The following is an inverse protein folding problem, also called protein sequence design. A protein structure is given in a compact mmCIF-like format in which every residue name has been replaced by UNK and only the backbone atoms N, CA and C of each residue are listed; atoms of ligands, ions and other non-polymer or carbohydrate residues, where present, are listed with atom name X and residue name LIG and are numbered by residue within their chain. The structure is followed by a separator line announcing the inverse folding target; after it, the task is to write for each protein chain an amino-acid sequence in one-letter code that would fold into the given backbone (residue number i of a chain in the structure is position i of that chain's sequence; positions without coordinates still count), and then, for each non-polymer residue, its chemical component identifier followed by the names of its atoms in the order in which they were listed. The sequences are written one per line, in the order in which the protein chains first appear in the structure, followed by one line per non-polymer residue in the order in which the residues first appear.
data_IF_787600620711
#
_entry.id   IF_787600620711
#
_cell.length_a   1.000
_cell.length_b   1.000
_cell.length_c   1.000
_cell.angle_alpha   90.00
_cell.angle_beta   90.00
_cell.angle_gamma   90.00
#
_symmetry.space_group_name_H-M   'P 1'
#
loop_
_entity.id
_entity.type
_entity.pdbx_description
1 polymer ?
#
# COMPACT_ATOMS: atom_id res chain seq x y z
N UNK A 1 -24.11 -17.44 -4.47
CA UNK A 1 -23.02 -18.81 -3.83
C UNK A 1 -21.45 -18.97 -4.69
N UNK A 2 -20.34 -19.36 -4.33
CA UNK A 2 -19.57 -19.65 -4.70
C UNK A 2 -19.27 -20.60 -6.15
N UNK A 3 -19.52 -20.59 -7.31
CA UNK A 3 -20.03 -21.73 -8.31
C UNK A 3 -18.48 -21.88 -9.10
N UNK A 4 -17.30 -21.64 -8.91
CA UNK A 4 -16.62 -21.14 -9.63
C UNK A 4 -15.45 -21.01 -9.51
N UNK A 5 -14.29 -21.81 -9.52
CA UNK A 5 -12.67 -20.76 -9.23
C UNK A 5 -11.71 -21.26 -10.58
N UNK A 6 -11.05 -20.34 -10.71
CA UNK A 6 -10.53 -20.38 -12.07
C UNK A 6 -8.43 -20.16 -11.21
N UNK A 7 -7.79 -21.07 -12.06
CA UNK A 7 -6.57 -21.50 -12.12
C UNK A 7 -5.36 -20.99 -13.16
N UNK A 8 -5.32 -19.72 -13.86
CA UNK A 8 -4.79 -19.34 -14.86
C UNK A 8 -3.31 -19.56 -14.46
N UNK A 9 -2.05 -19.73 -15.72
CA UNK A 9 -1.20 -20.26 -15.37
C UNK A 9 -0.26 -18.58 -16.02
N UNK A 10 -1.06 -17.98 -16.64
CA UNK A 10 -0.54 -16.59 -16.88
C UNK A 10 -1.28 -15.12 -16.56
N UNK A 11 -0.61 -13.81 -16.24
CA UNK A 11 -2.01 -12.44 -16.43
C UNK A 11 -2.48 -12.52 -17.78
N UNK A 12 -2.10 -13.07 -18.59
CA UNK A 12 -2.87 -12.85 -19.92
C UNK A 12 -4.06 -13.74 -19.77
N UNK A 13 -4.21 -14.72 -19.46
CA UNK A 13 -5.09 -15.39 -19.33
C UNK A 13 -5.85 -15.82 -18.13
N UNK A 14 -5.16 -14.76 -16.87
CA UNK A 14 -6.20 -14.21 -16.22
C UNK A 14 -7.06 -13.09 -16.62
N UNK A 15 -6.40 -11.98 -16.79
CA UNK A 15 -6.83 -11.00 -17.80
C UNK A 15 -8.29 -11.19 -18.77
N UNK A 16 -7.95 -12.48 -19.99
CA UNK A 16 -9.09 -12.91 -20.67
C UNK A 16 -10.31 -13.43 -19.55
N UNK A 17 -10.16 -14.28 -18.40
CA UNK A 17 -11.04 -14.92 -18.27
C UNK A 17 -11.72 -13.38 -17.05
N UNK A 18 -11.13 -12.52 -16.86
CA UNK A 18 -11.55 -11.29 -16.26
C UNK A 18 -12.77 -10.62 -16.95
N UNK A 19 -12.63 -10.88 -18.25
CA UNK A 19 -13.69 -10.06 -19.31
C UNK A 19 -14.84 -10.32 -18.84
N UNK A 20 -15.00 -11.51 -18.49
CA UNK A 20 -16.54 -12.16 -18.22
C UNK A 20 -16.88 -11.46 -16.52
N UNK A 21 -16.43 -10.71 -15.74
CA UNK A 21 -16.42 -10.42 -14.44
C UNK A 21 -15.59 -11.84 -13.47
N UNK A 22 -15.69 -11.64 -12.60
CA UNK A 22 -15.58 -12.10 -11.39
C UNK A 22 -14.11 -11.03 -10.17
N UNK A 23 -14.13 -12.20 -9.13
CA UNK A 23 -13.36 -11.20 -8.28
C UNK A 23 -11.65 -12.35 -8.15
N UNK A 24 -11.12 -11.03 -8.38
CA UNK A 24 -9.44 -11.54 -8.19
C UNK A 24 -8.94 -11.87 -6.91
N UNK A 25 -8.22 -13.02 -6.64
CA UNK A 25 -7.82 -13.29 -5.41
C UNK A 25 -6.42 -14.05 -5.88
N UNK A 26 -5.59 -12.73 -4.67
CA UNK A 26 -4.09 -13.25 -4.45
C UNK A 26 -4.40 -14.54 -2.98
N UNK A 27 -3.89 -13.73 -2.12
CA UNK A 27 -4.00 -14.23 -0.79
C UNK A 27 -5.40 -14.50 -0.15
N UNK A 28 -6.38 -13.90 -0.70
CA UNK A 28 -7.71 -14.32 -0.20
C UNK A 28 -7.62 -13.62 1.25
N UNK A 29 -6.63 -13.09 1.94
CA UNK A 29 -6.77 -12.77 3.67
C UNK A 29 -7.88 -11.67 3.56
N UNK A 30 -8.80 -11.09 2.16
CA UNK A 30 -9.47 -10.28 2.27
C UNK A 30 -10.71 -10.42 1.69
N UNK A 31 -10.77 -11.32 0.83
CA UNK A 31 -11.88 -11.80 -0.18
C UNK A 31 -12.95 -13.26 0.54
N UNK A 32 -11.74 -13.40 1.26
CA UNK A 32 -12.48 -14.88 1.50
C UNK A 32 -13.23 -14.96 2.54
N UNK A 33 -12.99 -13.91 3.76
CA UNK A 33 -13.42 -13.70 4.85
C UNK A 33 -14.84 -12.99 4.59
N UNK A 34 -15.22 -12.04 2.72
CA UNK A 34 -16.12 -11.60 2.94
C UNK A 34 -17.22 -12.88 1.95
N UNK A 35 -16.45 -13.99 1.24
CA UNK A 35 -17.50 -14.91 0.43
C UNK A 35 -17.82 -15.69 2.14
N UNK A 36 -17.10 -16.18 2.91
CA UNK A 36 -17.35 -16.87 4.12
C UNK A 36 -18.67 -16.68 4.99
N UNK A 37 -18.40 -15.08 5.05
CA UNK A 37 -19.48 -14.64 6.12
C UNK A 37 -20.62 -13.99 4.50
N UNK A 38 -20.91 -14.41 3.38
CA UNK A 38 -21.74 -14.35 2.59
C UNK A 38 -22.27 -12.76 2.46
N UNK A 39 -21.26 -11.97 2.94
CA UNK A 39 -20.98 -10.35 2.73
C UNK A 39 -21.68 -9.51 1.23
N UNK A 40 -20.54 -10.56 0.50
CA UNK A 40 -20.62 -9.97 -1.13
C UNK A 40 -21.26 -11.40 -1.88
N UNK A 41 -22.17 -11.41 -2.87
CA UNK A 41 -22.51 -12.32 -4.17
C UNK A 41 -21.02 -12.68 -5.21
N UNK A 42 -20.27 -13.64 -4.54
CA UNK A 42 -19.07 -14.19 -5.18
C UNK A 42 -19.59 -15.29 -5.70
N UNK A 43 -19.88 -15.34 -7.13
CA UNK A 43 -19.81 -16.77 -7.80
C UNK A 43 -18.53 -17.11 -8.93
N UNK A 44 -17.78 -16.05 -8.66
CA UNK A 44 -16.44 -16.48 -9.88
C UNK A 44 -14.93 -16.25 -9.22
N UNK A 45 -14.11 -16.76 -8.78
CA UNK A 45 -12.70 -16.38 -8.05
C UNK A 45 -12.04 -16.82 -9.27
N UNK A 46 -10.86 -15.28 -9.49
CA UNK A 46 -9.47 -15.91 -10.80
C UNK A 46 -8.59 -16.10 -9.66
N UNK A 47 -7.91 -16.88 -9.24
CA UNK A 47 -6.57 -17.01 -8.39
C UNK A 47 -5.56 -16.57 -9.00
N UNK A 48 -4.44 -15.56 -8.98
CA UNK A 48 -3.62 -14.89 -9.33
C UNK A 48 -2.03 -15.95 -9.09
N UNK A 49 -2.19 -16.54 -7.86
CA UNK A 49 -1.36 -17.79 -7.18
C UNK A 49 -0.45 -18.39 -8.41
N UNK A 50 -0.95 -18.89 -9.00
CA UNK A 50 -0.14 -19.29 -10.56
C UNK A 50 0.53 -18.24 -11.67
N UNK A 51 -0.31 -17.50 -11.72
CA UNK A 51 -0.23 -16.60 -12.96
C UNK A 51 1.12 -16.19 -13.30
N UNK A 52 2.01 -16.43 -12.84
CA UNK A 52 3.38 -16.04 -12.62
C UNK A 52 3.56 -14.63 -12.52
N UNK A 53 2.95 -13.79 -11.02
CA UNK A 53 2.74 -12.85 -11.15
C UNK A 53 3.58 -13.00 -9.64
N UNK A 54 4.48 -13.50 -9.46
CA UNK A 54 5.37 -13.62 -8.52
C UNK A 54 6.69 -13.40 -8.39
N UNK A 55 7.37 -13.01 -7.55
CA UNK A 55 9.15 -12.29 -7.91
C UNK A 55 9.66 -11.21 -7.43
N UNK A 56 11.00 -11.17 -7.57
CA UNK A 56 11.59 -10.02 -6.39
C UNK A 56 12.85 -9.34 -7.13
N UNK A 57 12.73 -8.77 -8.02
CA UNK A 57 13.64 -8.41 -8.90
C UNK A 57 14.58 -6.69 -8.68
N UNK A 58 15.88 -6.92 -8.49
CA UNK A 58 16.27 -5.65 -8.42
C UNK A 58 17.78 -5.88 -9.70
N UNK A 59 17.64 -4.04 -9.59
CA UNK A 59 18.54 -3.92 -10.83
C UNK A 59 19.20 -2.57 -10.09
N UNK A 60 20.53 -2.52 -9.45
CA UNK A 60 21.11 -1.85 -8.88
C UNK A 60 19.66 -1.16 -7.56
N UNK A 61 19.71 -0.10 -7.55
CA UNK A 61 18.15 0.54 -6.83
C UNK A 61 16.76 0.61 -6.68
N UNK A 62 16.89 -0.19 -8.43
CA UNK A 62 15.77 -0.15 -9.43
C UNK A 62 14.77 -1.38 -8.59
N UNK A 63 13.62 -1.54 -8.33
CA UNK A 63 13.17 -2.78 -7.88
C UNK A 63 11.70 -2.76 -8.36
N UNK A 64 11.43 -4.46 -8.73
CA UNK A 64 10.41 -4.47 -8.86
C UNK A 64 9.91 -5.72 -8.54
N UNK A 65 8.23 -5.54 -8.13
CA UNK A 65 8.09 -6.70 -7.32
C UNK A 65 6.50 -6.92 -7.93
N UNK A 66 6.56 -8.39 -8.45
CA UNK A 66 5.20 -9.19 -8.89
C UNK A 66 3.93 -8.67 -7.73
N UNK A 67 2.92 -9.04 -8.66
CA UNK A 67 1.46 -8.39 -7.77
C UNK A 67 0.95 -9.52 -6.49
N UNK A 68 1.56 -10.68 -7.28
CA UNK A 68 1.26 -12.06 -6.30
C UNK A 68 2.35 -12.45 -5.64
N UNK A 69 3.20 -11.82 -4.93
CA UNK A 69 4.60 -11.85 -4.39
C UNK A 69 3.77 -11.36 -2.70
N UNK A 70 4.01 -12.13 -2.04
CA UNK A 70 3.90 -12.20 -0.29
C UNK A 70 4.36 -11.00 0.27
N UNK A 71 3.72 -10.52 1.69
CA UNK A 71 4.06 -9.83 2.23
C UNK A 71 5.35 -10.60 3.19
N UNK A 72 4.85 -11.94 3.24
CA UNK A 72 6.22 -12.78 3.83
C UNK A 72 7.66 -12.36 3.09
N UNK A 73 7.09 -12.77 1.71
CA UNK A 73 8.40 -12.46 0.38
C UNK A 73 9.08 -11.61 1.08
N UNK A 74 8.60 -10.22 0.64
CA UNK A 74 9.13 -9.00 1.29
C UNK A 74 9.92 -8.86 2.03
N UNK A 75 9.23 -9.13 3.50
CA UNK A 75 9.53 -8.88 4.59
C UNK A 75 10.95 -9.85 5.15
N UNK A 76 11.23 -10.62 4.01
CA UNK A 76 12.25 -11.86 4.43
C UNK A 76 13.52 -11.75 3.47
N UNK A 77 13.34 -10.39 2.22
CA UNK A 77 14.04 -10.21 1.43
C UNK A 77 15.22 -8.79 1.87
N UNK A 78 16.45 -9.61 2.35
CA UNK A 78 17.59 -8.66 3.05
C UNK A 78 17.26 -7.27 2.31
N UNK A 79 17.83 -7.56 0.54
CA UNK A 79 17.66 -6.17 0.07
C UNK A 79 16.71 -5.29 -0.19
N UNK A 80 15.50 -5.91 0.65
CA UNK A 80 14.57 -4.40 0.38
C UNK A 80 14.03 -4.51 2.38
N UNK A 81 15.37 -3.98 3.07
CA UNK A 81 15.48 -3.97 4.40
C UNK A 81 14.40 -2.69 4.83
N UNK A 82 14.67 -1.76 3.85
CA UNK A 82 13.68 -0.51 4.48
C UNK A 82 12.27 -0.84 4.47
N UNK A 83 11.84 -1.57 3.41
CA UNK A 83 10.50 -2.06 4.03
C UNK A 83 10.34 -3.06 4.80
N UNK A 84 11.07 -3.47 5.80
CA UNK A 84 10.76 -4.82 6.53
C UNK A 84 9.93 -3.93 7.57
N UNK A 85 9.97 -2.81 8.25
CA UNK A 85 9.15 -2.38 9.45
C UNK A 85 8.11 -2.07 8.83
N UNK A 86 7.22 -1.61 7.76
CA UNK A 86 6.08 -1.48 7.15
C UNK A 86 5.42 -2.95 7.13
N UNK A 87 5.70 -3.93 6.36
CA UNK A 87 5.80 -5.31 6.77
C UNK A 87 5.71 -5.95 7.65
N UNK A 88 6.23 -5.81 8.97
CA UNK A 88 6.01 -6.09 10.12
C UNK A 88 4.55 -5.70 11.02
N UNK A 89 4.78 -4.29 10.35
CA UNK A 89 3.35 -3.36 11.16
C UNK A 89 2.06 -4.05 10.56
N UNK A 90 2.10 -4.71 9.61
CA UNK A 90 1.22 -5.59 8.91
C UNK A 90 0.55 -6.32 9.48
N UNK A 91 -0.66 -7.28 9.83
CA UNK A 91 -1.53 -8.23 10.41
C UNK A 91 0.03 -8.82 11.39
N UNK A 92 -0.59 -10.15 11.55
CA UNK A 92 0.13 -11.34 12.23
C UNK A 92 0.83 -11.62 10.88
N UNK A 93 1.93 -12.88 11.52
CA UNK A 93 2.75 -13.78 10.36
C UNK A 93 1.76 -14.79 9.35
N UNK A 94 1.16 -15.36 9.93
CA UNK A 94 -0.18 -16.35 8.81
C UNK A 94 -0.65 -15.49 7.88
N UNK A 95 -0.93 -14.16 8.11
CA UNK A 95 -1.82 -13.46 7.17
C UNK A 95 -0.97 -12.59 6.30
N UNK A 96 0.46 -12.00 6.49
CA UNK A 96 1.94 -12.04 5.64
C UNK A 96 2.01 -13.31 5.08
N UNK A 97 1.84 -14.74 5.31
CA UNK A 97 2.20 -15.45 4.30
C UNK A 97 1.40 -15.58 2.98
N UNK A 98 0.30 -15.62 3.31
CA UNK A 98 -0.77 -15.38 2.35
C UNK A 98 -0.84 -13.84 1.38
N UNK A 99 -1.41 -12.70 2.17
CA UNK A 99 -1.36 -11.71 1.73
C UNK A 99 -0.27 -11.18 0.36
N UNK A 100 -0.71 -10.78 -0.34
CA UNK A 100 -0.03 -10.39 -1.98
C UNK A 100 0.00 -8.71 -1.88
N UNK A 101 1.52 -7.96 -2.26
CA UNK A 101 1.99 -6.38 -2.87
C UNK A 101 0.24 -6.37 -3.45
N UNK A 102 -0.10 -7.05 -4.70
CA UNK A 102 -1.21 -5.72 -5.38
C UNK A 102 -2.07 -6.19 -4.41
N UNK A 103 -2.47 -7.14 -3.39
CA UNK A 103 -4.18 -7.54 -2.87
C UNK A 103 -3.88 -6.48 -1.51
N UNK A 104 -2.56 -5.74 -0.97
CA UNK A 104 -2.67 -4.88 0.48
C UNK A 104 -2.06 -3.31 -0.61
N UNK A 105 -2.10 -3.28 -1.67
CA UNK A 105 -2.03 -2.12 -2.63
C UNK A 105 -3.79 -1.61 -2.67
N UNK A 106 -4.52 -2.34 -3.18
CA UNK A 106 -5.93 -2.17 -3.55
C UNK A 106 -7.08 -2.50 -2.05
N UNK A 107 -6.55 -2.57 -0.72
CA UNK A 107 -7.03 -2.61 0.19
C UNK A 107 -7.60 -1.34 0.61
N UNK A 108 -8.77 -0.63 0.92
CA UNK A 108 -9.39 0.25 1.27
C UNK A 108 -8.77 0.70 2.49
N UNK A 109 -8.36 1.73 3.05
CA UNK A 109 -8.39 2.80 4.13
C UNK A 109 -9.14 1.98 5.60
N UNK A 110 -8.66 2.25 6.42
CA UNK A 110 -7.41 2.41 7.18
C UNK A 110 -6.48 1.39 7.18
N UNK A 111 -6.54 0.35 6.28
CA UNK A 111 -5.71 -0.68 6.15
C UNK A 111 -4.61 -0.15 4.75
N UNK A 112 -3.50 -1.18 4.27
CA UNK A 112 -2.56 -0.70 2.98
C UNK A 112 -1.44 -0.18 3.25
N UNK A 113 -1.07 -0.32 4.12
CA UNK A 113 -0.07 0.29 4.64
C UNK A 113 1.51 0.37 4.06
N UNK A 114 1.43 -1.04 2.90
CA UNK A 114 2.45 -1.20 1.95
C UNK A 114 2.00 -0.23 0.70
N UNK A 115 0.89 0.56 0.58
CA UNK A 115 0.20 1.31 -0.46
C UNK A 115 1.39 2.73 -0.34
N UNK A 116 1.08 3.36 1.30
CA UNK A 116 1.38 4.27 1.59
C UNK A 116 3.04 4.16 1.73
N UNK A 117 3.91 3.65 2.07
CA UNK A 117 5.18 3.56 1.77
C UNK A 117 5.61 3.32 0.56
N UNK A 118 4.90 2.78 -0.41
CA UNK A 118 5.03 2.71 -2.34
C UNK A 118 4.65 4.09 -2.25
N UNK A 119 4.21 4.58 -1.92
CA UNK A 119 3.30 6.57 -2.74
C UNK A 119 4.50 7.55 -2.24
N UNK A 120 5.06 7.05 -0.86
CA UNK A 120 6.20 7.67 -0.30
C UNK A 120 7.80 7.42 -1.79
N UNK A 121 7.81 6.39 -2.19
CA UNK A 121 8.43 5.94 -2.84
C UNK A 121 8.39 6.28 -4.50
N UNK A 122 7.48 6.87 -4.74
CA UNK A 122 7.24 7.38 -6.16
C UNK A 122 7.05 6.25 -6.87
N UNK A 123 6.72 4.81 -6.46
CA UNK A 123 6.05 3.35 -6.94
C UNK A 123 5.28 3.91 -7.98
N UNK A 124 5.36 3.30 -9.26
CA UNK A 124 5.09 3.24 -10.55
C UNK A 124 3.98 1.31 -10.71
N UNK A 125 2.74 1.39 -10.65
CA UNK A 125 2.35 0.58 -10.56
C UNK A 125 1.39 -0.27 -12.18
N UNK A 126 2.15 -1.46 -12.47
CA UNK A 126 1.42 -1.82 -14.31
C UNK A 126 0.18 -2.77 -14.34
N UNK A 127 -0.51 -2.17 -14.15
CA UNK A 127 -1.86 -3.06 -14.67
C UNK A 127 -2.08 -3.64 -16.57
N UNK A 128 -3.18 -4.49 -16.47
CA UNK A 128 -3.21 -5.54 -17.39
C UNK A 128 -4.74 -5.73 -17.41
N UNK A 129 -5.42 -5.24 -18.36
CA UNK A 129 -6.54 -6.00 -19.17
C UNK A 129 -6.23 -6.80 -20.27
N UNK A 130 -7.34 -7.38 -20.40
CA UNK A 130 -7.24 -8.23 -21.76
C UNK A 130 -7.01 -7.35 -23.06
N UNK A 131 -7.45 -5.89 -23.04
CA UNK A 131 -7.38 -5.02 -24.01
C UNK A 131 -5.97 -4.62 -24.48
N UNK A 132 -5.17 -4.40 -23.14
CA UNK A 132 -3.67 -3.77 -23.13
C UNK A 132 -3.35 -3.68 -21.59
N UNK A 133 -1.98 -2.86 -21.85
CA UNK A 133 -1.64 -2.41 -20.54
C UNK A 133 -1.30 -1.06 -20.60
N UNK A 134 -1.67 -0.91 -19.03
CA UNK A 134 -0.88 0.75 -18.98
C UNK A 134 -0.55 0.42 -17.50
N UNK A 135 1.08 1.95 -17.09
CA UNK A 135 1.02 2.34 -16.17
C UNK A 135 0.12 3.52 -15.42
N UNK A 136 0.31 2.91 -13.72
CA UNK A 136 -0.43 4.21 -12.88
C UNK A 136 0.65 4.66 -11.67
N UNK A 137 0.25 5.62 -11.15
CA UNK A 137 0.92 5.80 -9.74
C UNK A 137 -0.33 5.58 -8.42
N UNK A 138 0.22 5.66 -7.34
CA UNK A 138 -0.11 4.76 -6.19
C UNK A 138 -1.39 6.14 -6.33
N UNK A 139 -2.98 4.96 -5.96
CA UNK A 139 -3.65 5.88 -5.53
C UNK A 139 -4.53 6.22 -6.75
N UNK A 140 -4.03 6.38 -7.70
CA UNK A 140 -4.73 6.50 -9.15
C UNK A 140 -5.89 5.15 -9.72
N UNK A 141 -6.93 5.07 -9.61
CA UNK A 141 -7.91 4.18 -9.96
C UNK A 141 -7.68 3.16 -10.37
N UNK A 142 -8.15 2.28 -10.72
CA UNK A 142 -8.21 0.23 -11.01
C UNK A 142 -9.35 -0.02 -11.91
N UNK A 143 -9.75 -0.58 -12.67
CA UNK A 143 -10.58 -0.35 -13.49
C UNK A 143 -11.13 -1.65 -13.00
N UNK A 144 -12.03 -2.44 -12.99
CA UNK A 144 -12.93 -3.87 -12.66
C UNK A 144 -12.28 -5.03 -13.44
N UNK A 145 -11.63 -4.50 -14.79
CA UNK A 145 -11.32 -5.52 -16.01
C UNK A 145 -9.39 -5.40 -15.76
N UNK A 146 -9.37 -4.69 -14.89
CA UNK A 146 -7.67 -4.79 -14.87
C UNK A 146 -7.38 -5.47 -13.82
N UNK A 147 -6.00 -6.20 -13.79
CA UNK A 147 -5.40 -6.90 -13.17
C UNK A 147 -3.83 -6.09 -12.44
N UNK A 148 -3.61 -6.18 -11.49
CA UNK A 148 -2.25 -5.38 -11.03
C UNK A 148 -1.49 -6.36 -11.28
N UNK A 149 -0.32 -6.16 -12.37
CA UNK A 149 1.07 -7.08 -12.57
C UNK A 149 2.32 -6.97 -11.90
N UNK A 150 2.61 -5.78 -11.71
CA UNK A 150 3.84 -5.13 -10.84
C UNK A 150 3.74 -4.05 -10.39
N UNK A 151 4.95 -3.78 -9.91
CA UNK A 151 4.80 -2.63 -8.70
C UNK A 151 6.48 -2.57 -9.14
N UNK A 152 7.29 -1.13 -9.09
CA UNK A 152 8.45 -0.30 -9.48
C UNK A 152 8.33 0.42 -8.67
N UNK A 153 9.60 0.66 -7.87
CA UNK A 153 9.77 1.73 -7.07
C UNK A 153 11.60 1.50 -7.35
N UNK A 154 11.88 2.70 -6.56
CA UNK A 154 13.56 2.84 -6.21
C UNK A 154 13.93 2.89 -4.58
N UNK A 155 15.06 2.24 -4.65
CA UNK A 155 15.58 2.26 -2.75
C UNK A 155 15.36 3.29 -2.92
N UNK A 156 15.40 3.80 -1.51
CA UNK A 156 15.10 5.23 -1.28
C UNK A 156 16.75 5.48 -0.96
N UNK A 157 17.04 6.75 -1.83
CA UNK A 157 18.57 7.48 -1.47
C UNK A 157 19.05 8.22 -0.48
N UNK A 158 18.13 8.10 0.24
CA UNK A 158 18.37 9.25 1.87
C UNK A 158 17.73 8.78 2.85
N UNK A 159 17.44 9.57 3.98
CA UNK A 159 16.70 8.99 5.24
C UNK A 159 15.03 8.05 5.17
N UNK A 160 15.18 6.95 5.13
CA UNK A 160 13.69 6.58 5.02
C UNK A 160 13.23 6.34 6.41
N UNK A 161 12.19 6.73 6.39
CA UNK A 161 11.31 6.89 7.81
C UNK A 161 9.82 6.39 7.63
N UNK A 162 9.41 5.24 8.64
CA UNK A 162 8.23 4.73 8.59
C UNK A 162 7.46 4.95 10.09
N UNK A 163 6.23 5.41 10.20
CA UNK A 163 5.47 5.64 11.40
C UNK A 163 4.04 5.35 11.31
N UNK A 164 3.68 4.54 12.17
CA UNK A 164 2.41 3.80 12.55
C UNK A 164 1.80 4.11 13.57
N UNK A 165 0.73 4.83 13.66
CA UNK A 165 -0.26 4.91 14.95
C UNK A 165 -1.33 3.98 14.81
N UNK A 166 -1.20 3.31 16.26
CA UNK A 166 -2.43 2.35 16.27
C UNK A 166 -2.99 1.82 17.57
N UNK A 167 -4.22 1.35 17.81
CA UNK A 167 -4.73 1.55 18.56
C UNK A 167 -3.86 0.23 20.00
N UNK A 168 -3.56 -0.90 19.31
CA UNK A 168 -2.78 -1.79 19.80
C UNK A 168 -1.42 -2.10 19.11
N UNK A 169 -0.52 -1.94 19.87
CA UNK A 169 1.11 -2.63 19.20
C UNK A 169 1.14 -3.15 18.14
N UNK A 170 0.47 -4.21 17.86
CA UNK A 170 0.49 -5.29 16.90
C UNK A 170 -0.98 -5.43 16.49
N UNK A 171 -1.18 -5.69 14.96
CA UNK A 171 -2.54 -6.73 14.36
C UNK A 171 -3.70 -5.68 14.57
N UNK A 172 -3.72 -4.09 14.38
CA UNK A 172 -4.35 -3.36 14.46
C UNK A 172 -4.11 -2.69 13.03
N UNK A 173 -5.22 -1.96 12.38
CA UNK A 173 -5.10 -0.96 11.46
C UNK A 173 -4.42 0.57 11.81
N UNK A 174 -4.60 1.02 11.22
CA UNK A 174 -3.80 2.39 11.56
C UNK A 174 -4.72 3.47 11.22
N UNK A 175 -4.10 4.45 12.63
CA UNK A 175 -4.35 5.64 12.90
C UNK A 175 -4.68 6.33 11.85
N UNK A 176 -2.93 6.52 12.12
CA UNK A 176 -2.01 7.28 10.89
C UNK A 176 -1.18 6.90 10.69
N UNK A 177 -0.69 6.86 9.30
CA UNK A 177 0.67 6.15 8.76
C UNK A 177 1.43 7.32 8.25
N UNK A 178 2.64 7.57 8.51
CA UNK A 178 3.66 8.27 7.75
C UNK A 178 4.81 7.42 6.76
N UNK A 179 4.90 7.52 5.75
CA UNK A 179 6.11 7.03 5.14
C UNK A 179 7.04 8.37 4.81
N UNK A 180 8.43 8.29 4.82
CA UNK A 180 8.75 9.59 4.30
C UNK A 180 10.27 8.90 4.07
N UNK A 181 10.49 9.57 2.56
CA UNK A 181 11.92 9.72 2.04
C UNK A 181 12.52 11.33 2.20
N UNK A 182 13.86 11.47 3.10
CA UNK A 182 14.48 12.71 2.70
C UNK A 182 15.57 12.49 2.57
N UNK A 183 16.20 12.72 0.83
CA UNK A 183 17.31 12.50 0.29
C UNK A 183 18.22 13.68 0.15
N UNK A 184 17.70 14.97 1.05
CA UNK A 184 18.06 16.21 1.23
C UNK A 184 17.77 17.48 0.42
N UNK A 185 17.68 16.92 -1.22
CA UNK A 185 17.19 17.50 -2.15
C UNK A 185 15.02 17.51 -1.88
N UNK A 186 15.28 16.28 -1.91
CA UNK A 186 13.78 15.94 -2.05
C UNK A 186 13.29 15.43 -1.01
N UNK A 187 12.14 16.28 0.11
CA UNK A 187 11.31 15.43 0.59
C UNK A 187 10.14 14.71 0.49
N UNK A 188 9.79 13.20 0.00
CA UNK A 188 8.38 12.97 -0.22
C UNK A 188 8.37 12.33 1.35
N UNK A 189 6.71 12.41 1.69
CA UNK A 189 5.81 12.27 2.57
C UNK A 189 4.62 11.84 2.25
N UNK A 190 4.46 10.61 1.98
CA UNK A 190 3.08 9.68 2.31
C UNK A 190 2.39 9.42 3.22
N UNK A 191 0.79 9.73 3.43
CA UNK A 191 0.05 9.58 4.48
C UNK A 191 -0.85 8.42 4.00
N UNK A 192 -1.39 7.54 5.92
CA UNK A 192 -2.15 6.85 5.50
C UNK A 192 -3.37 7.12 6.68
N UNK A 193 -5.12 6.71 6.91
CA UNK A 193 -5.39 6.59 7.75
C UNK A 193 -5.92 8.14 7.89
N UNK A 194 -5.63 9.14 7.01
CA UNK A 194 -5.98 10.10 6.96
C UNK A 194 -7.16 10.96 5.71
N UNK A 195 -6.84 9.85 4.55
CA UNK A 195 -8.37 10.08 3.91
C UNK A 195 -8.49 9.07 3.21
N UNK A 196 -9.61 8.86 2.37
CA UNK A 196 -10.17 7.17 1.96
C UNK A 196 -8.85 6.79 0.97
N UNK A 197 -8.03 7.41 0.60
CA UNK A 197 -6.60 6.46 0.11
C UNK A 197 -5.41 6.99 0.66
N UNK A 198 -4.09 6.28 0.20
CA UNK A 198 -2.97 7.07 0.78
C UNK A 198 -3.06 7.97 -0.04
N UNK A 199 -2.37 9.65 0.64
CA UNK A 199 -2.05 10.77 0.11
C UNK A 199 -0.93 11.57 0.08
N UNK A 200 -0.80 12.56 -0.51
CA UNK A 200 1.02 13.11 -0.56
C UNK A 200 0.85 14.30 0.07
N UNK A 201 1.62 14.13 1.33
CA UNK A 201 2.04 15.31 2.27
C UNK A 201 2.58 16.73 1.46
N UNK A 202 1.95 17.34 0.43
CA UNK A 202 2.45 18.26 -0.41
C UNK A 202 2.83 19.28 -0.03
N UNK A 203 1.69 20.11 0.82
CA UNK A 203 2.05 21.31 1.28
C UNK A 203 3.04 21.13 2.67
N UNK A 204 3.51 19.76 3.19
CA UNK A 204 4.48 20.03 4.23
C UNK A 204 5.88 19.67 3.71
N UNK A 205 5.47 18.96 2.38
CA UNK A 205 7.05 18.62 1.12
C UNK A 205 7.53 20.19 1.05
N UNK A 206 6.34 21.04 0.82
CA UNK A 206 6.78 22.42 0.21
C UNK A 206 7.29 23.08 0.98
N UNK A 207 7.04 23.11 2.53
CA UNK A 207 7.29 23.78 3.75
C UNK A 207 8.92 23.16 3.68
N UNK A 208 9.37 22.11 3.96
CA UNK A 208 10.86 21.69 3.77
C UNK A 208 11.23 21.98 2.52
N UNK A 209 10.93 21.82 1.51
CA UNK A 209 11.65 22.32 0.28
C UNK A 209 12.21 24.31 0.52
N UNK A 210 11.56 24.55 1.14
CA UNK A 210 11.97 25.78 1.55
C UNK A 210 12.70 26.38 2.63
N UNK A 211 12.86 25.66 3.86
CA UNK A 211 12.99 25.32 5.05
C UNK A 211 13.58 23.89 5.69
N UNK A 212 14.44 23.31 5.22
CA UNK A 212 14.50 21.78 5.65
C UNK A 212 14.57 21.54 7.53
N UNK A 213 14.57 22.98 8.01
CA UNK A 213 15.15 22.94 9.72
C UNK A 213 13.36 23.44 9.82
N UNK A 214 12.38 23.52 9.20
CA UNK A 214 11.12 24.08 9.47
C UNK A 214 9.87 22.95 9.71
N UNK A 215 10.29 22.05 10.61
CA UNK A 215 9.86 20.59 10.50
C UNK A 215 8.38 20.40 11.69
N UNK A 216 8.12 21.58 12.77
CA UNK A 216 7.16 21.75 13.11
C UNK A 216 6.05 22.60 12.34
N UNK A 217 6.42 23.70 11.28
CA UNK A 217 5.59 23.65 10.32
C UNK A 217 4.78 22.90 9.27
N UNK A 218 5.85 21.97 8.76
CA UNK A 218 5.52 21.02 8.07
C UNK A 218 5.05 20.20 8.49
N UNK A 219 4.94 19.90 10.04
CA UNK A 219 3.88 19.05 10.46
C UNK A 219 2.58 19.47 10.70
N UNK A 220 2.54 20.37 10.35
CA UNK A 220 1.21 21.30 10.47
C UNK A 220 0.16 21.55 9.44
N UNK A 221 1.40 21.50 8.31
CA UNK A 221 1.08 22.00 6.68
C UNK A 221 0.73 20.73 6.48
N UNK A 222 0.82 19.17 7.07
CA UNK A 222 0.38 17.81 6.34
C UNK A 222 -1.03 17.87 6.90
N UNK A 223 -1.75 18.60 7.52
CA UNK A 223 -3.25 18.76 7.51
C UNK A 223 -3.68 19.02 6.87
N UNK A 224 -2.95 20.06 5.48
CA UNK A 224 -3.46 20.32 4.24
C UNK A 224 -4.14 19.73 3.34
N UNK A 225 -5.41 19.31 2.86
CA UNK A 225 -5.50 18.25 1.05
C UNK A 225 -6.06 17.04 1.99
N UNK A 226 -6.01 16.87 3.17
CA UNK A 226 -6.52 15.64 3.78
C UNK A 226 -8.02 15.22 4.33
N UNK A 227 -8.58 14.49 4.09
CA UNK A 227 -9.68 14.13 4.54
C UNK A 227 -10.33 12.91 5.45
N UNK A 228 -10.28 13.49 6.91
CA UNK A 228 -10.08 12.48 8.11
C UNK A 228 -11.25 11.59 7.98
N UNK A 229 -11.78 10.58 8.60
CA UNK A 229 -13.19 10.01 8.51
C UNK A 229 -13.06 9.28 9.64
N UNK A 230 -14.17 9.20 10.29
CA UNK A 230 -14.57 7.93 11.53
C UNK A 230 -15.03 6.90 10.98
N UNK A 231 -14.25 6.09 12.12
CA UNK A 231 -14.08 4.45 11.82
C UNK A 231 -14.04 3.78 13.16
N UNK A 232 -14.32 2.49 13.12
CA UNK A 232 -14.00 1.45 14.25
C UNK A 232 -12.49 2.16 15.48
N UNK A 233 -11.47 2.48 14.40
CA UNK A 233 -10.47 2.79 15.45
C UNK A 233 -10.34 4.21 15.53
N UNK A 234 -10.30 5.12 14.95
CA UNK A 234 -11.07 6.67 15.58
C UNK A 234 -11.62 7.36 14.73
N UNK A 235 -11.43 8.61 15.47
CA UNK A 235 -12.39 9.55 14.64
C UNK A 235 -11.72 10.44 14.01
N UNK A 236 -12.41 11.14 13.02
CA UNK A 236 -11.82 11.94 12.29
C UNK A 236 -10.95 13.19 12.18
N UNK A 237 -11.24 13.88 14.35
CA UNK A 237 -11.22 14.68 14.89
C UNK A 237 -9.83 14.21 15.49
N UNK A 238 -9.88 13.07 15.63
CA UNK A 238 -8.65 12.60 16.44
C UNK A 238 -7.59 12.26 15.60
N UNK A 239 -7.50 11.23 14.79
CA UNK A 239 -6.89 11.46 13.63
C UNK A 239 -6.25 12.62 12.54
N UNK A 240 -6.95 13.68 12.83
CA UNK A 240 -6.57 15.23 12.16
C UNK A 240 -5.75 15.45 13.78
N UNK A 241 -5.77 15.57 14.61
CA UNK A 241 -5.25 16.13 16.33
C UNK A 241 -3.91 15.47 16.23
N UNK A 242 -4.19 14.13 15.64
CA UNK A 242 -2.41 13.38 16.29
C UNK A 242 -1.37 13.39 15.11
N UNK A 243 -2.37 13.93 13.66
CA UNK A 243 -0.83 13.54 12.46
C UNK A 243 -0.13 14.52 12.48
N UNK A 244 0.08 15.74 12.99
CA UNK A 244 1.09 16.80 12.96
C UNK A 244 2.21 15.84 13.76
N UNK A 245 1.70 15.52 14.90
CA UNK A 245 2.80 14.62 16.04
C UNK A 245 3.19 13.53 15.47
N UNK A 246 2.52 12.69 14.95
CA UNK A 246 3.52 11.76 14.07
C UNK A 246 4.13 12.03 12.84
N UNK A 247 3.87 12.90 11.83
CA UNK A 247 4.56 13.76 10.87
C UNK A 247 5.75 14.03 11.41
N UNK A 248 6.20 14.94 12.60
CA UNK A 248 7.03 15.64 13.18
C UNK A 248 7.87 14.44 13.40
N UNK A 249 7.45 13.53 14.62
CA UNK A 249 7.97 12.65 14.93
C UNK A 249 8.83 11.36 13.93
N UNK A 250 8.09 11.24 12.57
CA UNK A 250 8.95 10.57 11.72
C UNK A 250 9.91 11.88 11.08
N UNK A 251 9.83 12.82 10.25
CA UNK A 251 10.88 13.87 10.47
C UNK A 251 12.15 13.61 11.16
N UNK A 252 11.92 13.82 12.44
CA UNK A 252 13.13 14.33 13.49
C UNK A 252 13.44 12.06 13.43
N UNK A 253 13.04 11.66 13.05
CA UNK A 253 13.15 10.13 13.77
C UNK A 253 13.12 9.51 14.89
N UNK A 254 11.93 10.03 15.45
CA UNK A 254 11.83 9.63 17.25
C UNK A 254 11.46 8.27 16.91
N UNK A 255 11.62 7.61 17.89
CA UNK A 255 10.99 6.24 18.10
C UNK A 255 9.46 5.86 18.53
#
# INVERSE_FOLDING_TARGET
MLSKVHLPRSAAEAADLLRDGGWLIGGGTVVMPRVNTGAVPVDRLISLRHAGLAGIHLDGKDVTVGAATTLAQVGADDRLAELHPVVRSIASPPVRNLATVGGNLLVPQPHGDLAVALLALDARIDLLSADGSRTITVGEPVRDDEIVTAIHFGLPTGAWRYRKAMRRRHNSASIVTVAAVLDGEHTRIALGGVARRPVRATAAESVLRNDPDAVEEAAEAARVGIEPFDDAYASAWYRNRVLPVHVRRALLGEA
#
